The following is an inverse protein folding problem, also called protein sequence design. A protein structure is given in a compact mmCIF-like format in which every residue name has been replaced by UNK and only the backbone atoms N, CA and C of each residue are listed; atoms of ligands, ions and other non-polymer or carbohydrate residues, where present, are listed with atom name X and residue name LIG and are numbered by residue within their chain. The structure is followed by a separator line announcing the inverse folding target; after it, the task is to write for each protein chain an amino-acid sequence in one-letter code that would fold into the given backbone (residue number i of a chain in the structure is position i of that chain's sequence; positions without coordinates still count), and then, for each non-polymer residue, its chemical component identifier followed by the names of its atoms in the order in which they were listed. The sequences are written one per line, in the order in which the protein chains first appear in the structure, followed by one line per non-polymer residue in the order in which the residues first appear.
data_IF_140988109215
#
_entry.id   IF_140988109215
#
_cell.length_a   1.000
_cell.length_b   1.000
_cell.length_c   1.000
_cell.angle_alpha   90.00
_cell.angle_beta   90.00
_cell.angle_gamma   90.00
#
_symmetry.space_group_name_H-M   'P 1'
#
loop_
_entity.id
_entity.type
_entity.pdbx_description
1 polymer ?
#
# COMPACT_ATOMS: atom_id res chain seq x y z
N UNK A 1 -2.54 18.50 -14.73
CA UNK A 1 -3.24 16.87 -15.35
C UNK A 1 -4.46 17.13 -15.21
N UNK A 2 -4.69 17.01 -16.22
CA UNK A 2 -6.34 17.16 -16.72
C UNK A 2 -7.06 15.72 -16.64
N UNK A 3 -7.78 15.79 -15.40
CA UNK A 3 -8.09 14.38 -14.70
C UNK A 3 -9.28 13.58 -15.28
N UNK A 4 -10.39 14.78 -15.84
CA UNK A 4 -11.45 14.26 -16.75
C UNK A 4 -11.32 13.52 -17.87
N UNK A 5 -10.84 12.61 -17.90
CA UNK A 5 -10.68 11.54 -18.92
C UNK A 5 -10.39 10.04 -17.96
N UNK A 6 -10.08 9.95 -16.70
CA UNK A 6 -9.88 8.45 -16.16
C UNK A 6 -11.25 8.87 -14.54
N UNK A 7 -12.14 8.07 -15.65
CA UNK A 7 -13.04 7.31 -14.39
C UNK A 7 -13.02 6.62 -13.85
N UNK A 8 -11.34 5.78 -13.74
CA UNK A 8 -11.61 4.42 -13.43
C UNK A 8 -10.14 4.63 -12.16
N UNK A 9 -10.00 5.67 -12.01
CA UNK A 9 -8.83 6.04 -11.16
C UNK A 9 -7.44 5.11 -11.93
N UNK A 10 -6.06 5.60 -11.39
CA UNK A 10 -4.84 5.70 -12.00
C UNK A 10 -3.93 4.92 -10.82
N UNK A 11 -3.46 3.62 -11.04
CA UNK A 11 -2.73 2.99 -10.32
C UNK A 11 -1.42 2.75 -11.07
N UNK A 12 -0.23 3.56 -10.31
CA UNK A 12 1.38 3.74 -10.80
C UNK A 12 1.90 3.08 -9.65
N UNK A 13 2.37 1.71 -9.80
CA UNK A 13 3.72 1.38 -9.01
C UNK A 13 5.05 2.10 -9.53
N UNK A 14 6.05 2.24 -8.61
CA UNK A 14 6.93 2.83 -8.36
C UNK A 14 7.38 4.33 -9.31
N UNK A 15 7.11 5.42 -8.60
CA UNK A 15 6.88 6.86 -9.22
C UNK A 15 7.81 7.41 -8.36
N UNK A 16 9.11 8.13 -9.70
CA UNK A 16 10.29 9.07 -8.83
C UNK A 16 9.23 10.57 -8.80
N UNK A 17 8.45 11.04 -8.20
CA UNK A 17 8.08 12.35 -7.56
C UNK A 17 9.31 13.79 -7.88
N UNK A 18 8.90 14.19 -9.23
CA UNK A 18 10.23 15.24 -9.05
C UNK A 18 9.51 16.85 -9.51
N UNK A 19 9.33 17.21 -8.65
CA UNK A 19 8.72 18.57 -8.34
C UNK A 19 9.27 19.44 -9.43
N UNK A 20 8.00 20.38 -9.95
CA UNK A 20 8.72 21.78 -10.71
C UNK A 20 9.87 22.28 -10.09
N UNK A 21 10.18 22.92 -11.03
CA UNK A 21 11.71 24.34 -10.61
C UNK A 21 10.94 25.14 -9.94
N UNK A 22 11.54 25.63 -9.43
CA UNK A 22 11.56 26.73 -7.65
C UNK A 22 10.51 25.90 -6.96
N UNK A 23 9.69 24.76 -6.78
CA UNK A 23 9.32 24.21 -5.37
C UNK A 23 9.95 23.73 -4.74
N UNK A 24 9.99 24.01 -3.41
CA UNK A 24 10.91 23.50 -2.25
C UNK A 24 9.95 22.27 -1.42
N UNK A 25 9.96 21.49 -2.50
CA UNK A 25 9.34 20.12 -2.23
C UNK A 25 10.87 18.87 -2.82
N UNK A 26 11.14 17.48 -1.82
CA UNK A 26 11.95 16.84 -1.93
C UNK A 26 11.38 15.99 -3.29
N UNK A 27 12.49 15.65 -3.84
CA UNK A 27 12.76 14.71 -4.73
C UNK A 27 12.09 13.19 -3.98
N UNK A 28 11.23 12.63 -4.58
CA UNK A 28 10.24 11.35 -3.54
C UNK A 28 10.43 9.97 -4.64
N UNK A 29 10.96 9.07 -4.25
CA UNK A 29 10.44 8.14 -4.93
C UNK A 29 9.16 7.76 -3.61
N UNK A 30 8.16 7.00 -4.47
CA UNK A 30 7.16 6.48 -3.85
C UNK A 30 6.67 5.23 -4.34
N UNK A 31 6.44 4.08 -3.90
CA UNK A 31 6.33 2.48 -4.02
C UNK A 31 5.07 2.33 -4.91
N UNK A 32 4.01 3.47 -4.22
CA UNK A 32 2.62 3.08 -5.08
C UNK A 32 2.23 4.86 -4.93
N UNK A 33 1.45 4.80 -6.25
CA UNK A 33 0.43 5.96 -6.38
C UNK A 33 -0.92 5.47 -6.49
N UNK A 34 -1.97 5.15 -5.91
CA UNK A 34 -3.51 5.31 -6.18
C UNK A 34 -4.47 6.83 -6.63
N UNK A 35 -4.55 7.12 -7.57
CA UNK A 35 -5.74 7.99 -7.67
C UNK A 35 -6.82 7.87 -7.57
N UNK A 36 -7.73 8.15 -6.84
CA UNK A 36 -9.06 7.92 -7.64
C UNK A 36 -10.45 9.00 -7.37
N UNK A 37 -10.65 9.26 -8.73
CA UNK A 37 -11.44 10.34 -8.93
C UNK A 37 -13.04 9.91 -8.48
N UNK A 38 -13.62 11.15 -7.53
CA UNK A 38 -14.96 11.61 -6.77
C UNK A 38 -15.74 12.05 -7.88
N UNK A 39 -16.88 11.62 -7.80
CA UNK A 39 -17.78 12.90 -8.24
C UNK A 39 -17.82 13.86 -7.84
N UNK A 40 -18.29 15.14 -8.43
CA UNK A 40 -18.37 16.34 -7.85
C UNK A 40 -19.61 16.32 -6.44
N UNK A 41 -19.88 16.87 -5.71
CA UNK A 41 -18.96 17.96 -4.76
C UNK A 41 -17.83 16.81 -3.67
N UNK A 42 -17.70 16.02 -4.05
CA UNK A 42 -16.16 14.76 -3.43
C UNK A 42 -14.81 15.30 -3.87
N UNK A 43 -13.79 15.30 -3.16
CA UNK A 43 -12.64 15.24 -3.64
C UNK A 43 -12.06 14.10 -4.17
N UNK A 44 -11.62 14.39 -5.48
CA UNK A 44 -10.30 13.28 -5.39
C UNK A 44 -9.45 12.65 -4.61
N UNK A 45 -9.31 11.29 -4.49
CA UNK A 45 -8.79 10.62 -3.55
C UNK A 45 -7.46 10.23 -3.97
N UNK A 46 -6.55 10.57 -3.02
CA UNK A 46 -4.84 10.34 -3.59
C UNK A 46 -4.40 9.33 -2.21
N UNK A 47 -4.04 8.15 -3.03
CA UNK A 47 -2.79 7.29 -1.78
C UNK A 47 -2.00 7.10 -2.16
N UNK A 48 -1.13 7.55 -0.97
CA UNK A 48 0.60 7.67 -1.85
C UNK A 48 1.20 6.16 -0.65
N UNK A 49 1.44 5.76 -1.47
CA UNK A 49 1.81 4.00 -0.89
C UNK A 49 3.85 4.16 -0.68
N UNK A 50 3.59 3.57 0.81
CA UNK A 50 5.16 2.92 1.13
C UNK A 50 5.26 1.45 1.66
N UNK A 51 5.90 0.68 0.59
CA UNK A 51 5.62 -0.73 1.09
C UNK A 51 7.41 -0.79 1.68
N UNK A 52 7.29 -1.25 3.14
CA UNK A 52 8.22 -2.29 3.39
C UNK A 52 8.07 -3.80 3.22
N UNK A 53 9.58 -4.09 3.11
CA UNK A 53 9.41 -5.91 3.82
C UNK A 53 8.96 -6.76 5.39
N UNK A 54 9.52 -7.03 5.67
CA UNK A 54 9.85 -7.63 7.06
C UNK A 54 11.08 -7.08 7.79
N UNK A 55 11.54 -5.73 7.40
CA UNK A 55 12.76 -4.94 7.98
C UNK A 55 13.89 -5.81 8.83
N UNK A 56 14.68 -5.48 8.66
CA UNK A 56 16.35 -5.87 9.23
C UNK A 56 16.09 -5.79 10.97
N UNK A 57 16.27 -6.47 11.58
CA UNK A 57 16.38 -6.44 13.26
C UNK A 57 17.45 -5.81 13.79
N UNK A 58 17.31 -4.65 14.42
CA UNK A 58 18.72 -3.86 14.50
C UNK A 58 20.15 -4.50 15.28
N UNK A 59 20.42 -5.71 15.39
CA UNK A 59 21.76 -6.01 15.33
C UNK A 59 22.88 -6.18 14.37
N UNK A 60 22.36 -5.36 13.36
CA UNK A 60 23.93 -5.28 12.10
C UNK A 60 23.56 -3.26 12.31
N UNK A 61 22.46 -2.82 13.18
CA UNK A 61 22.86 -1.22 13.23
C UNK A 61 22.62 -0.78 11.74
N UNK A 62 21.65 -1.36 11.06
CA UNK A 62 21.32 -0.91 9.92
C UNK A 62 19.40 -0.33 10.04
N UNK A 63 19.17 0.14 9.39
CA UNK A 63 18.19 0.89 9.42
C UNK A 63 16.66 0.68 8.29
N UNK A 64 17.24 -0.94 7.50
CA UNK A 64 16.97 -1.14 6.31
C UNK A 64 15.55 -2.20 6.50
N UNK A 65 14.60 -1.71 5.71
CA UNK A 65 13.24 -2.29 5.80
C UNK A 65 12.53 -1.49 6.81
N UNK A 66 12.60 -0.50 7.17
CA UNK A 66 12.12 -0.04 8.43
C UNK A 66 11.54 1.06 7.75
N UNK A 67 10.30 1.71 8.45
CA UNK A 67 9.80 3.06 7.77
C UNK A 67 10.28 3.71 9.01
N UNK A 68 11.32 5.02 8.01
CA UNK A 68 11.98 5.81 9.28
C UNK A 68 11.49 7.18 9.43
N UNK A 69 12.38 8.14 9.81
CA UNK A 69 11.64 9.27 9.95
C UNK A 69 11.84 10.24 8.46
N UNK A 70 12.91 9.76 7.55
CA UNK A 70 13.33 10.41 6.31
C UNK A 70 12.04 10.05 5.62
N UNK A 71 11.24 8.27 5.56
CA UNK A 71 10.05 8.11 4.55
C UNK A 71 8.82 8.87 5.11
N UNK A 72 8.79 8.94 6.71
CA UNK A 72 7.43 9.50 6.88
C UNK A 72 7.80 11.36 6.27
N UNK A 73 8.64 12.23 6.57
CA UNK A 73 8.65 13.32 6.25
C UNK A 73 8.53 13.69 4.80
N UNK A 74 9.06 11.99 4.11
CA UNK A 74 9.11 12.92 2.19
C UNK A 74 7.81 12.49 2.22
N UNK A 75 6.95 11.71 2.63
CA UNK A 75 5.30 10.79 2.24
C UNK A 75 4.49 12.62 2.84
N UNK A 76 4.73 12.70 4.25
CA UNK A 76 4.17 14.33 4.76
C UNK A 76 4.14 15.23 3.90
N UNK A 77 5.45 15.56 3.27
CA UNK A 77 5.46 16.71 2.13
C UNK A 77 4.96 16.30 1.17
N UNK A 78 4.86 15.66 0.46
CA UNK A 78 4.16 14.85 -0.54
C UNK A 78 2.94 15.21 -0.47
N UNK A 79 2.30 14.21 0.44
CA UNK A 79 0.95 14.54 0.82
C UNK A 79 0.18 15.95 1.04
N UNK A 80 1.41 16.77 1.66
CA UNK A 80 0.71 18.59 2.06
C UNK A 80 1.06 18.95 1.21
N UNK A 81 1.74 18.78 -0.16
CA UNK A 81 1.64 19.58 -1.31
C UNK A 81 0.55 19.48 -2.31
N UNK A 82 -0.86 18.20 -1.94
CA UNK A 82 -1.74 18.49 -2.88
C UNK A 82 -3.03 19.36 -2.07
N UNK A 83 -3.39 20.34 -2.93
CA UNK A 83 -4.30 20.94 -2.43
C UNK A 83 -5.52 20.71 -1.79
N UNK A 84 -5.83 21.12 -0.20
CA UNK A 84 -6.78 20.53 0.76
C UNK A 84 -8.44 20.57 0.14
N UNK A 85 -8.50 21.50 -1.16
CA UNK A 85 -10.08 22.08 -1.06
C UNK A 85 -10.30 20.77 -2.38
N UNK A 86 -9.29 20.35 -2.94
CA UNK A 86 -10.08 19.51 -3.83
C UNK A 86 -9.89 17.91 -4.10
N UNK A 87 -8.44 17.54 -2.88
CA UNK A 87 -7.68 16.57 -2.78
C UNK A 87 -7.97 16.21 -1.04
N UNK A 88 -8.33 14.49 -0.82
CA UNK A 88 -8.58 13.71 -0.13
C UNK A 88 -7.26 12.81 0.18
N UNK A 89 -6.10 13.24 0.77
CA UNK A 89 -5.15 12.67 0.87
C UNK A 89 -4.55 11.56 1.70
N UNK A 90 -4.67 10.28 1.46
CA UNK A 90 -3.95 9.19 2.83
C UNK A 90 -2.61 8.47 2.02
N UNK A 91 -1.98 8.13 3.45
CA UNK A 91 -0.84 7.71 3.13
C UNK A 91 -1.30 6.21 3.69
N UNK A 92 -0.31 5.20 2.79
CA UNK A 92 -0.63 3.42 3.42
C UNK A 92 1.05 3.49 3.45
N UNK A 93 1.22 2.62 4.85
CA UNK A 93 2.47 2.09 5.15
C UNK A 93 2.25 0.87 4.95
N UNK A 94 2.26 -0.09 4.24
CA UNK A 94 2.12 -1.28 3.75
C UNK A 94 3.90 -2.10 4.36
N UNK A 95 3.69 -3.22 5.31
CA UNK A 95 4.66 -4.09 5.51
C UNK A 95 4.02 -5.47 5.56
N UNK A 96 5.23 -6.48 5.56
CA UNK A 96 5.31 -7.89 5.54
C UNK A 96 5.05 -8.69 7.26
N UNK A 97 5.47 -7.26 8.07
CA UNK A 97 5.37 -7.40 9.58
C UNK A 97 4.61 -6.64 10.29
N UNK A 98 4.92 -7.07 11.81
CA UNK A 98 4.26 -6.05 12.76
C UNK A 98 5.14 -4.93 12.69
N UNK A 99 4.36 -3.54 12.71
CA UNK A 99 5.57 -2.40 13.05
C UNK A 99 5.50 -2.05 14.64
N UNK A 100 6.90 -1.77 14.94
CA UNK A 100 7.79 -1.43 15.80
C UNK A 100 6.93 -0.39 16.51
N UNK A 101 7.14 -0.03 18.27
CA UNK A 101 6.62 1.10 18.59
C UNK A 101 7.31 2.71 18.29
N UNK A 102 7.89 2.50 17.79
CA UNK A 102 8.90 3.86 16.61
C UNK A 102 8.07 3.95 15.70
N UNK A 103 7.71 3.21 14.87
CA UNK A 103 7.20 3.21 13.69
C UNK A 103 5.87 3.80 13.32
N UNK A 104 5.01 3.08 14.53
CA UNK A 104 3.97 3.12 15.11
C UNK A 104 3.62 4.82 15.55
N UNK A 105 4.49 5.50 16.14
CA UNK A 105 4.95 6.52 16.85
C UNK A 105 5.00 8.15 16.02
N UNK A 106 6.16 7.51 14.66
CA UNK A 106 6.01 8.34 13.69
C UNK A 106 5.47 8.51 12.40
N UNK A 107 4.16 6.96 12.26
CA UNK A 107 3.38 7.01 11.39
C UNK A 107 2.10 7.68 12.07
N UNK A 108 2.05 7.69 13.28
CA UNK A 108 1.31 8.61 13.82
C UNK A 108 1.35 10.17 13.49
N UNK A 109 2.27 10.47 13.16
CA UNK A 109 2.52 11.89 13.03
C UNK A 109 2.62 12.46 11.47
N UNK A 110 1.89 11.65 10.59
CA UNK A 110 1.33 11.95 9.39
C UNK A 110 -0.28 12.40 10.07
N UNK A 111 -0.84 11.66 10.78
CA UNK A 111 -2.30 12.45 11.51
C UNK A 111 -2.28 14.15 12.17
N UNK A 112 -3.21 15.07 11.73
CA UNK A 112 -3.52 16.33 12.65
C UNK A 112 -4.48 16.05 13.29
N UNK A 113 -4.89 17.25 13.78
CA UNK A 113 -5.78 17.45 14.94
C UNK A 113 -7.17 17.15 14.04
N UNK A 114 -7.16 17.34 12.86
CA UNK A 114 -8.27 17.34 11.95
C UNK A 114 -8.21 16.37 11.19
N UNK A 115 -7.24 15.39 10.99
CA UNK A 115 -7.17 15.01 9.62
C UNK A 115 -6.50 13.15 10.06
N UNK A 116 -7.14 12.22 9.76
CA UNK A 116 -6.74 11.04 10.09
C UNK A 116 -6.32 10.92 8.54
N UNK A 117 -5.25 10.29 8.28
CA UNK A 117 -4.75 9.85 6.94
C UNK A 117 -3.91 9.27 6.67
N UNK A 118 -2.71 8.05 7.75
CA UNK A 118 -2.34 7.33 8.19
C UNK A 118 -2.92 5.91 8.07
N UNK A 119 -2.67 4.70 7.01
CA UNK A 119 -3.04 3.19 7.28
C UNK A 119 -1.69 2.84 7.12
N UNK A 120 -1.82 1.85 7.89
CA UNK A 120 -1.38 0.39 8.83
C UNK A 120 -1.27 -0.49 8.34
N UNK A 121 -1.00 -1.19 7.12
CA UNK A 121 -0.80 -2.80 6.82
C UNK A 121 -0.04 -3.80 7.34
N UNK A 122 -0.40 -4.80 8.18
CA UNK A 122 0.65 -5.40 7.81
C UNK A 122 0.32 -6.93 7.00
N UNK A 123 1.56 -8.04 6.87
CA UNK A 123 1.24 -9.22 6.68
C UNK A 123 -0.44 -9.57 6.75
N UNK A 124 -0.89 -9.29 8.28
CA UNK A 124 -2.27 -9.77 8.58
C UNK A 124 -3.46 -9.40 7.85
N UNK A 125 -2.96 -8.15 6.95
CA UNK A 125 -4.28 -7.28 6.51
C UNK A 125 -3.95 -7.37 4.78
N UNK A 126 -2.49 -8.10 4.61
CA UNK A 126 -1.93 -7.97 2.94
C UNK A 126 -2.19 -9.56 2.58
N UNK A 127 -2.22 -10.29 3.70
CA UNK A 127 -1.43 -11.71 2.77
C UNK A 127 -2.71 -12.52 2.87
N UNK A 128 -3.78 -13.11 1.79
CA UNK A 128 -4.63 -14.25 1.78
C UNK A 128 -3.73 -15.42 2.72
N UNK A 129 -4.54 -16.19 3.68
CA UNK A 129 -4.17 -17.35 3.74
C UNK A 129 -3.92 -18.62 3.12
N UNK A 130 -3.11 -18.86 2.25
CA UNK A 130 -3.17 -19.33 1.24
C UNK A 130 -4.04 -18.74 -0.27
N UNK A 131 -3.52 -19.13 -1.23
CA UNK A 131 -5.00 -19.23 -2.28
C UNK A 131 -6.05 -20.24 -1.72
N UNK A 132 -5.31 -21.34 -1.47
CA UNK A 132 -6.46 -22.68 -1.04
C UNK A 132 -6.14 -22.63 0.74
N UNK A 133 -5.36 -22.08 1.46
CA UNK A 133 -5.35 -22.70 2.45
C UNK A 133 -6.47 -22.37 3.95
N UNK A 134 -7.66 -21.44 3.39
CA UNK A 134 -8.49 -22.21 3.90
C UNK A 134 -9.67 -22.62 3.45
N UNK A 135 -9.13 -23.07 2.10
CA UNK A 135 -9.97 -23.58 0.97
C UNK A 135 -10.15 -25.56 1.32
N UNK A 136 -8.82 -25.49 1.71
CA UNK A 136 -8.55 -27.24 1.80
C UNK A 136 -9.40 -27.55 3.62
N UNK A 137 -10.40 -26.94 3.87
CA UNK A 137 -10.95 -26.80 5.11
C UNK A 137 -12.29 -27.72 4.63
N UNK A 138 -12.50 -27.38 3.37
CA UNK A 138 -14.05 -27.84 2.62
C UNK A 138 -13.77 -28.62 2.04
N UNK A 139 -12.85 -28.93 0.80
CA UNK A 139 -12.33 -29.99 -0.01
C UNK A 139 -11.17 -30.89 0.19
N UNK A 140 -11.66 -31.73 0.44
CA UNK A 140 -10.63 -32.86 1.57
C UNK A 140 -9.13 -32.93 0.40
N UNK A 141 -10.18 -33.12 -1.08
CA UNK A 141 -9.46 -33.93 -1.90
C UNK A 141 -8.54 -33.12 -2.77
N UNK A 142 -8.53 -31.86 -2.56
CA UNK A 142 -7.34 -30.91 -3.36
C UNK A 142 -5.87 -30.46 -2.60
N UNK A 143 -5.39 -30.08 -2.90
CA UNK A 143 -4.04 -29.37 -2.40
C UNK A 143 -4.61 -28.43 -2.24
N UNK A 144 -4.50 -27.53 -1.27
CA UNK A 144 -4.50 -26.60 -0.15
C UNK A 144 -3.79 -26.16 -0.91
N UNK A 145 -2.70 -26.43 -1.80
CA UNK A 145 -1.66 -25.58 -2.39
C UNK A 145 -1.68 -26.03 -3.53
N UNK A 146 -2.33 -24.48 -4.42
CA UNK A 146 -1.96 -24.53 -5.84
C UNK A 146 -0.98 -23.12 -5.84
N UNK A 147 0.24 -23.49 -6.90
CA UNK A 147 1.31 -22.56 -6.39
C UNK A 147 2.09 -22.50 -8.14
N UNK A 148 1.23 -23.45 -9.01
CA UNK A 148 1.81 -23.21 -10.38
C UNK A 148 0.36 -22.36 -10.72
N UNK A 149 0.14 -21.94 -12.37
CA UNK A 149 -1.08 -21.90 -13.15
C UNK A 149 -1.50 -23.20 -13.59
N UNK A 150 -0.93 -24.15 -13.83
CA UNK A 150 -1.59 -25.56 -13.77
C UNK A 150 -1.78 -26.12 -12.74
N UNK A 151 -1.11 -25.85 -11.03
CA UNK A 151 -1.62 -26.47 -10.06
C UNK A 151 -2.91 -25.92 -9.65
N UNK A 152 -3.07 -24.41 -9.85
CA UNK A 152 -4.29 -23.98 -9.62
C UNK A 152 -5.50 -24.44 -10.87
N UNK A 153 -4.71 -24.67 -12.02
CA UNK A 153 -6.11 -25.82 -12.55
C UNK A 153 -5.93 -27.07 -12.65
N UNK A 154 -5.20 -27.58 -11.57
CA UNK A 154 -5.43 -28.93 -11.43
C UNK A 154 -6.13 -29.33 -10.24
N UNK A 155 -5.88 -28.42 -9.14
CA UNK A 155 -6.61 -27.61 -7.98
C UNK A 155 -8.14 -27.74 -8.23
N UNK A 156 -8.23 -26.76 -9.41
CA UNK A 156 -9.46 -26.21 -9.97
C UNK A 156 -10.27 -27.43 -10.89
N UNK A 157 -9.51 -28.02 -11.89
CA UNK A 157 -9.96 -29.75 -12.00
C UNK A 157 -10.31 -29.91 -10.89
N UNK A 158 -9.65 -30.77 -9.89
CA UNK A 158 -10.04 -31.83 -8.77
C UNK A 158 -11.20 -31.10 -8.09
N UNK A 159 -11.33 -29.79 -7.91
CA UNK A 159 -12.45 -29.30 -6.80
C UNK A 159 -13.78 -29.30 -7.87
N UNK A 160 -13.83 -29.65 -9.05
CA UNK A 160 -14.80 -29.21 -9.61
C UNK A 160 -15.29 -29.66 -11.07
N UNK A 161 -14.44 -30.51 -11.65
CA UNK A 161 -14.74 -31.61 -13.09
C UNK A 161 -15.31 -32.99 -12.94
N UNK A 162 -15.15 -33.33 -12.55
CA UNK A 162 -15.49 -34.88 -12.21
C UNK A 162 -16.78 -35.62 -11.97
N UNK A 163 -17.76 -36.54 -12.68
CA UNK A 163 -18.76 -37.51 -12.76
C UNK A 163 -18.55 -38.73 -12.04
#
# INVERSE_FOLDING_TARGET
MNLSSFRNGVYSPSLNLIPKESTDLPKCEVDFVWVIPEPYPEKTVVVIGECKDQGRDNMTGGTQGTIDATDIEHLRRVADALPRKRFSTYIVLAKLCPFTADEIALAKTLNDRYRRRAILLTERELEPYHFYERTKLEFKDIQDYASRPEDLANNTAMMYFKE
#
